data_IF_730713468180
#
_entry.id   IF_730713468180
#
_cell.length_a   1.000
_cell.length_b   1.000
_cell.length_c   1.000
_cell.angle_alpha   90.00
_cell.angle_beta   90.00
_cell.angle_gamma   90.00
#
_symmetry.space_group_name_H-M   'P 1'
#
loop_
_entity.id
_entity.type
_entity.pdbx_description
1 polymer ?
#
# COMPACT_ATOMS: atom_id res chain seq x y z
N UNK A 1 11.00 -13.64 -15.06
CA UNK A 1 11.89 -12.87 -14.20
C UNK A 1 12.79 -14.09 -12.65
N UNK A 2 11.73 -14.47 -12.15
CA UNK A 2 12.48 -15.48 -11.25
C UNK A 2 13.04 -16.67 -11.70
N UNK A 3 13.32 -17.11 -13.08
CA UNK A 3 13.85 -18.19 -13.07
C UNK A 3 15.48 -17.99 -13.21
N UNK A 4 15.62 -16.43 -13.79
CA UNK A 4 16.91 -15.89 -13.88
C UNK A 4 17.99 -15.67 -12.59
N UNK A 5 17.06 -15.45 -11.90
CA UNK A 5 17.58 -15.56 -9.85
C UNK A 5 18.60 -16.38 -9.64
N UNK A 6 18.16 -17.82 -10.14
CA UNK A 6 18.78 -19.38 -10.26
C UNK A 6 18.62 -19.50 -7.95
N UNK A 7 17.64 -18.68 -7.55
CA UNK A 7 17.88 -19.05 -6.17
C UNK A 7 16.95 -19.52 -5.44
N UNK A 8 16.79 -21.16 -5.54
CA UNK A 8 16.36 -22.03 -4.93
C UNK A 8 15.65 -21.76 -3.54
N UNK A 9 16.49 -21.24 -3.03
CA UNK A 9 15.59 -21.22 -1.14
C UNK A 9 15.08 -20.18 -0.90
N UNK A 10 14.64 -19.47 -1.49
CA UNK A 10 13.87 -18.47 -1.28
C UNK A 10 12.21 -18.46 -2.14
N UNK A 11 11.61 -18.46 -1.15
CA UNK A 11 10.33 -18.41 -1.83
C UNK A 11 9.52 -17.09 -2.71
N UNK A 12 9.48 -17.60 -4.19
CA UNK A 12 9.53 -16.37 -5.26
C UNK A 12 8.54 -15.31 -4.82
N UNK A 13 7.19 -15.48 -4.14
CA UNK A 13 6.14 -15.07 -3.76
C UNK A 13 6.53 -14.04 -2.82
N UNK A 14 6.81 -14.27 -1.46
CA UNK A 14 7.47 -13.21 -0.66
C UNK A 14 8.86 -12.56 -1.20
N UNK A 15 9.56 -13.26 -2.06
CA UNK A 15 10.42 -11.65 -2.08
C UNK A 15 9.83 -10.57 -3.00
N UNK A 16 8.84 -11.21 -4.14
CA UNK A 16 7.89 -10.18 -5.20
C UNK A 16 7.37 -9.21 -3.92
N UNK A 17 6.75 -9.74 -2.78
CA UNK A 17 6.10 -8.70 -1.56
C UNK A 17 7.30 -8.27 -1.15
N UNK A 18 8.30 -8.31 -0.72
CA UNK A 18 9.56 -7.33 -0.30
C UNK A 18 9.60 -6.33 -1.56
N UNK A 19 10.12 -6.66 -2.70
CA UNK A 19 9.82 -5.67 -3.76
C UNK A 19 9.10 -4.64 -4.00
N UNK A 20 7.65 -4.76 -3.75
CA UNK A 20 6.67 -3.76 -3.49
C UNK A 20 6.61 -3.44 -2.44
N UNK A 21 6.98 -3.45 -1.55
CA UNK A 21 6.95 -2.94 0.03
C UNK A 21 8.48 -2.29 -0.11
N UNK A 22 9.61 -2.39 -0.90
CA UNK A 22 10.81 -1.61 -1.15
C UNK A 22 10.12 -0.52 -2.21
N UNK A 23 9.34 -0.30 -3.03
CA UNK A 23 8.96 0.26 -4.26
C UNK A 23 7.66 1.24 -4.01
N UNK A 24 6.75 0.44 -2.85
CA UNK A 24 5.46 1.55 -2.84
C UNK A 24 5.44 1.93 -1.76
N UNK A 25 6.03 1.51 -0.24
CA UNK A 25 5.90 1.87 0.81
C UNK A 25 6.18 3.29 1.02
N UNK A 26 6.07 4.20 0.30
CA UNK A 26 6.42 5.69 0.30
C UNK A 26 5.55 6.52 -0.67
N UNK A 27 4.31 7.37 0.09
CA UNK A 27 3.63 7.65 -1.11
C UNK A 27 3.92 9.01 -2.03
N UNK A 28 5.54 8.82 -2.08
CA UNK A 28 5.85 10.11 -3.07
C UNK A 28 6.51 8.91 -4.02
N UNK A 29 6.13 8.22 -4.12
CA UNK A 29 6.67 7.31 -5.31
C UNK A 29 7.79 6.98 -5.18
N UNK A 30 9.15 7.36 -4.36
CA UNK A 30 10.11 6.64 -3.81
C UNK A 30 10.55 5.58 -3.40
N UNK A 31 11.58 5.08 -3.93
CA UNK A 31 11.98 3.69 -3.43
C UNK A 31 12.34 3.99 -2.11
N UNK A 32 12.20 3.29 -1.32
CA UNK A 32 13.16 2.51 0.10
C UNK A 32 14.71 2.73 -0.15
N UNK A 33 15.38 3.34 0.30
CA UNK A 33 17.27 3.07 0.07
C UNK A 33 17.35 1.89 1.02
N UNK A 34 18.43 0.95 0.33
CA UNK A 34 19.01 -0.14 1.49
C UNK A 34 19.13 0.22 2.66
N UNK A 35 18.98 1.28 3.24
CA UNK A 35 19.51 1.71 4.94
C UNK A 35 17.90 1.54 5.32
N UNK A 36 17.42 1.80 4.63
CA UNK A 36 15.60 2.80 5.11
C UNK A 36 15.21 1.06 5.31
N UNK A 37 15.73 0.12 4.18
CA UNK A 37 14.60 -1.07 3.99
C UNK A 37 15.07 -1.96 4.95
N UNK A 38 16.96 -1.91 5.27
CA UNK A 38 17.29 -2.91 6.78
C UNK A 38 16.67 -2.09 7.87
N UNK A 39 16.08 -0.93 8.21
CA UNK A 39 15.69 -0.27 9.35
C UNK A 39 14.18 -0.44 9.19
N UNK A 40 13.42 -0.67 8.44
CA UNK A 40 11.90 -1.14 8.32
C UNK A 40 11.65 -1.88 10.02
N UNK A 41 10.61 -1.47 9.90
CA UNK A 41 9.20 -2.47 11.32
C UNK A 41 10.01 -3.53 11.12
N UNK A 42 10.46 -4.44 11.80
CA UNK A 42 10.59 -5.93 11.71
C UNK A 42 9.44 -6.43 12.32
N UNK A 43 8.50 -5.95 13.13
CA UNK A 43 6.87 -6.43 13.65
C UNK A 43 5.96 -5.96 12.75
N UNK A 44 6.64 -5.16 11.40
CA UNK A 44 5.83 -4.67 9.96
C UNK A 44 5.73 -5.71 8.89
N UNK A 45 7.02 -6.04 9.29
CA UNK A 45 7.92 -6.90 8.05
C UNK A 45 8.57 -7.69 8.34
N UNK A 46 8.24 -8.98 8.91
CA UNK A 46 9.51 -10.16 9.92
C UNK A 46 9.83 -10.56 8.61
N UNK A 47 9.37 -11.17 7.77
CA UNK A 47 9.64 -12.40 6.39
C UNK A 47 11.13 -12.58 5.91
N UNK A 48 11.85 -11.44 6.01
CA UNK A 48 13.20 -11.56 5.70
C UNK A 48 13.99 -10.09 6.17
N UNK A 49 13.69 -10.17 7.75
CA UNK A 49 13.89 -9.13 8.33
C UNK A 49 15.39 -9.54 8.86
N UNK A 50 16.01 -10.59 8.63
CA UNK A 50 17.69 -11.34 8.85
C UNK A 50 18.34 -11.50 7.40
N UNK A 51 17.64 -11.61 6.47
CA UNK A 51 17.78 -11.32 4.66
C UNK A 51 17.72 -10.07 3.95
N UNK A 52 17.39 -8.79 4.43
CA UNK A 52 17.20 -7.82 4.01
C UNK A 52 18.27 -7.41 2.88
N UNK A 53 19.29 -7.26 2.92
CA UNK A 53 20.77 -7.14 2.19
C UNK A 53 20.52 -8.30 0.57
N UNK A 54 20.22 -9.63 1.20
CA UNK A 54 20.02 -10.25 -0.45
C UNK A 54 18.90 -9.92 -0.78
N UNK A 55 17.70 -9.55 0.08
CA UNK A 55 16.58 -9.09 -0.90
C UNK A 55 16.55 -8.22 -1.38
N UNK A 56 17.29 -7.11 -0.88
CA UNK A 56 17.82 -5.83 -2.32
C UNK A 56 19.03 -5.72 -3.13
N UNK A 57 19.50 -6.57 -3.11
CA UNK A 57 20.43 -7.17 -4.08
C UNK A 57 19.61 -7.94 -5.36
N UNK A 58 18.80 -8.77 -4.63
CA UNK A 58 17.84 -9.18 -5.89
C UNK A 58 17.21 -8.61 -6.56
N UNK A 59 16.36 -7.26 -5.91
CA UNK A 59 15.47 -6.22 -6.07
C UNK A 59 16.42 -5.54 -7.08
N UNK A 60 17.59 -4.97 -7.06
CA UNK A 60 18.18 -4.22 -7.84
C UNK A 60 18.90 -4.96 -9.44
N UNK A 61 18.92 -6.23 -9.34
CA UNK A 61 19.00 -7.10 -10.31
C UNK A 61 17.72 -6.98 -11.20
N UNK A 62 16.10 -7.03 -10.25
CA UNK A 62 15.28 -7.40 -10.97
C UNK A 62 15.02 -5.85 -11.66
N UNK A 63 15.51 -4.99 -11.19
CA UNK A 63 15.03 -3.04 -11.45
C UNK A 63 16.17 -3.29 -12.97
N UNK A 64 17.24 -3.87 -12.75
CA UNK A 64 18.14 -3.82 -13.66
C UNK A 64 17.91 -4.40 -15.04
N UNK A 65 17.07 -5.93 -15.02
CA UNK A 65 16.73 -6.78 -15.88
C UNK A 65 15.31 -6.28 -16.28
N UNK A 66 14.44 -5.65 -15.72
CA UNK A 66 12.80 -5.32 -16.23
C UNK A 66 13.29 -3.80 -16.74
N UNK A 67 14.29 -3.28 -16.65
CA UNK A 67 14.64 -1.73 -17.15
C UNK A 67 15.05 -2.36 -18.62
N UNK A 68 16.56 -3.37 -18.54
CA UNK A 68 16.81 -3.69 -20.13
C UNK A 68 15.44 -4.26 -20.72
N UNK A 69 14.91 -5.21 -20.22
CA UNK A 69 13.74 -5.23 -21.22
C UNK A 69 12.44 -4.49 -21.75
N UNK A 70 12.70 -3.07 -20.96
CA UNK A 70 11.83 -2.50 -21.63
C UNK A 70 10.19 -2.07 -20.51
N UNK A 71 9.92 -3.30 -19.57
CA UNK A 71 9.15 -3.79 -19.12
C UNK A 71 9.21 -2.87 -17.60
N UNK A 72 7.78 -2.86 -17.45
CA UNK A 72 7.05 -2.03 -16.39
C UNK A 72 5.95 -2.88 -15.49
N UNK A 73 6.33 -2.82 -14.16
CA UNK A 73 5.39 -3.44 -12.79
C UNK A 73 4.23 -2.57 -12.69
N UNK A 74 3.53 -3.05 -11.85
CA UNK A 74 2.03 -2.45 -11.37
C UNK A 74 2.26 -0.71 -10.85
N UNK A 75 3.45 -0.93 -9.93
CA UNK A 75 3.89 0.36 -9.12
C UNK A 75 4.73 1.28 -9.84
N UNK A 76 5.34 0.82 -10.93
CA UNK A 76 6.23 1.25 -11.97
C UNK A 76 5.13 2.28 -12.64
N UNK A 77 4.24 1.74 -12.86
CA UNK A 77 2.87 2.74 -13.42
C UNK A 77 2.39 3.67 -12.65
N UNK A 78 2.10 3.09 -11.59
CA UNK A 78 1.19 3.83 -10.35
C UNK A 78 2.43 4.97 -10.38
N UNK A 79 3.68 5.06 -9.99
CA UNK A 79 4.88 6.07 -9.65
C UNK A 79 4.82 6.91 -11.30
N UNK A 80 5.12 6.27 -12.21
CA UNK A 80 4.84 7.09 -13.62
C UNK A 80 3.58 7.96 -13.54
N UNK A 81 2.08 7.86 -13.29
CA UNK A 81 1.19 8.36 -12.94
C UNK A 81 1.36 9.37 -11.91
N UNK A 82 1.83 9.47 -10.93
CA UNK A 82 1.93 9.69 -9.47
C UNK A 82 2.76 11.03 -10.61
N UNK A 83 4.18 11.09 -11.06
CA UNK A 83 5.35 12.15 -11.49
C UNK A 83 4.52 12.94 -12.58
N UNK A 84 3.65 12.47 -13.37
CA UNK A 84 2.09 13.21 -13.93
C UNK A 84 2.10 14.40 -13.55
N UNK A 85 0.96 13.49 -12.36
CA UNK A 85 0.27 14.18 -11.77
C UNK A 85 0.62 15.53 -10.62
N UNK A 86 1.93 15.11 -10.52
CA UNK A 86 3.18 16.16 -9.48
C UNK A 86 3.11 17.03 -10.44
N UNK A 87 3.49 17.19 -11.90
CA UNK A 87 3.77 17.74 -13.08
C UNK A 87 3.32 18.77 -13.58
N UNK A 88 1.29 18.33 -14.15
CA UNK A 88 0.72 18.82 -14.25
C UNK A 88 -0.30 18.83 -13.85
N UNK A 89 -1.37 19.90 -13.27
CA UNK A 89 -2.29 20.06 -12.82
C UNK A 89 -3.69 19.59 -13.62
N UNK A 90 -4.45 18.15 -13.18
CA UNK A 90 -5.30 18.01 -13.78
C UNK A 90 -6.33 18.79 -14.63
N UNK A 91 -6.44 18.02 -15.87
CA UNK A 91 -7.38 18.72 -16.70
C UNK A 91 -8.55 18.44 -17.36
N UNK A 92 -8.80 17.19 -16.62
CA UNK A 92 -10.18 16.64 -16.75
C UNK A 92 -11.09 17.04 -16.25
N UNK A 93 -12.36 16.66 -16.34
CA UNK A 93 -13.57 16.92 -15.73
C UNK A 93 -13.24 17.21 -13.86
N UNK A 94 -13.95 17.77 -13.80
CA UNK A 94 -13.52 17.50 -12.12
C UNK A 94 -14.45 16.10 -11.16
N UNK A 95 -13.06 15.71 -10.85
CA UNK A 95 -14.02 14.39 -10.09
C UNK A 95 -13.94 15.15 -8.34
N UNK A 96 -15.33 15.16 -7.65
CA UNK A 96 -15.39 15.81 -6.49
C UNK A 96 -15.10 14.47 -5.28
N UNK A 97 -15.55 13.25 -5.47
CA UNK A 97 -14.91 12.21 -4.97
C UNK A 97 -15.08 11.46 -5.68
N UNK A 98 -14.39 10.35 -4.25
CA UNK A 98 -13.68 8.56 -4.95
C UNK A 98 -13.76 7.66 -3.84
N UNK A 99 -14.38 6.70 -3.82
CA UNK A 99 -14.77 5.98 -3.34
C UNK A 99 -13.67 4.00 -3.66
N UNK A 100 -13.21 4.03 -3.03
CA UNK A 100 -12.35 2.55 -3.04
C UNK A 100 -12.55 1.60 -2.15
N UNK A 101 -13.30 0.19 -2.62
CA UNK A 101 -13.56 -0.79 -2.28
C UNK A 101 -12.25 -1.78 -2.60
N UNK A 102 -12.27 -3.02 -1.88
CA UNK A 102 -10.92 -3.53 -1.64
C UNK A 102 -9.90 -2.94 -1.15
N UNK A 103 -9.74 -1.75 -0.22
CA UNK A 103 -8.09 -1.15 0.22
C UNK A 103 -7.54 -1.86 0.88
N UNK A 104 -7.16 -2.85 1.11
CA UNK A 104 -6.52 -3.80 1.52
C UNK A 104 -5.73 -4.10 0.64
N UNK A 105 -5.92 -4.56 -0.38
CA UNK A 105 -5.20 -4.68 -1.78
C UNK A 105 -4.01 -3.94 -2.36
N UNK A 106 -4.37 -2.37 -1.63
CA UNK A 106 -3.63 -1.65 -2.55
C UNK A 106 -2.13 -1.30 -2.22
N UNK A 107 -1.00 -0.56 -2.81
CA UNK A 107 0.06 -0.09 -1.96
C UNK A 107 0.01 1.35 -1.32
N UNK A 108 0.68 1.90 -0.79
CA UNK A 108 0.88 3.12 0.05
C UNK A 108 1.01 4.12 -0.62
N UNK A 109 1.85 3.72 -1.48
CA UNK A 109 2.04 5.00 -2.83
C UNK A 109 0.41 5.09 -3.97
N UNK A 110 -0.60 3.93 -3.86
CA UNK A 110 -1.25 4.21 -4.62
C UNK A 110 -2.36 5.16 -3.59
N UNK A 111 -2.70 5.20 -2.47
CA UNK A 111 -3.00 6.14 -1.99
C UNK A 111 -2.31 7.30 -2.07
N UNK A 112 -0.87 7.63 -1.98
CA UNK A 112 -0.04 8.79 -2.17
C UNK A 112 -0.75 9.55 -3.36
N UNK A 113 -1.18 8.74 -4.75
CA UNK A 113 -1.22 8.72 -6.30
C UNK A 113 -3.12 9.84 -5.61
N UNK A 114 -3.67 8.91 -5.50
CA UNK A 114 -4.72 9.74 -4.88
C UNK A 114 -4.98 11.16 -4.07
N UNK A 115 -4.81 10.67 -3.14
CA UNK A 115 -4.19 12.22 -2.52
C UNK A 115 -3.82 13.13 -3.23
N UNK A 116 -2.62 12.83 -4.35
CA UNK A 116 -2.48 13.97 -4.88
C UNK A 116 -3.50 14.21 -6.38
N UNK A 117 -4.26 13.45 -6.53
CA UNK A 117 -5.41 13.76 -7.49
C UNK A 117 -6.63 14.46 -6.68
N UNK A 118 -7.26 14.45 -5.75
CA UNK A 118 -8.33 14.81 -5.38
C UNK A 118 -7.85 15.89 -3.80
N UNK A 119 -6.60 15.77 -3.75
CA UNK A 119 -6.02 16.95 -2.80
C UNK A 119 -6.50 17.13 -1.38
N UNK A 120 -7.59 16.78 -0.99
CA UNK A 120 -8.87 16.87 0.01
C UNK A 120 -9.17 15.27 0.56
N UNK A 121 -8.33 15.62 1.86
CA UNK A 121 -8.57 13.78 2.22
C UNK A 121 -10.45 13.44 2.36
N UNK A 122 -10.88 14.63 2.69
CA UNK A 122 -13.26 14.59 2.73
C UNK A 122 -13.64 14.47 1.40
N UNK A 123 -12.66 14.44 0.41
CA UNK A 123 -13.41 13.27 -1.01
C UNK A 123 -13.32 12.27 -1.11
N UNK A 124 -12.30 11.19 -0.02
CA UNK A 124 -11.90 10.05 -0.27
C UNK A 124 -12.19 9.33 0.87
N UNK A 125 -13.03 8.10 0.20
CA UNK A 125 -13.95 7.14 0.59
C UNK A 125 -13.11 5.59 0.91
N UNK A 126 -12.78 5.18 1.91
CA UNK A 126 -12.26 4.00 2.00
C UNK A 126 -12.96 2.49 2.26
N UNK A 127 -13.27 1.67 1.76
CA UNK A 127 -13.58 0.18 2.17
C UNK A 127 -12.36 -0.81 2.44
N UNK A 128 -12.30 -1.79 3.32
CA UNK A 128 -11.88 -2.65 2.90
C UNK A 128 -12.01 -4.02 4.49
N UNK A 129 -11.17 -5.02 4.29
CA UNK A 129 -11.29 -6.06 5.39
C UNK A 129 -9.90 -6.20 5.49
N UNK A 130 -9.37 -6.47 6.95
CA UNK A 130 -7.90 -6.89 7.04
C UNK A 130 -8.17 -8.36 7.28
N UNK A 131 -9.18 -8.99 7.24
CA UNK A 131 -9.19 -10.33 7.76
C UNK A 131 -9.36 -11.09 6.12
N UNK A 132 -9.42 -10.25 5.16
CA UNK A 132 -9.19 -10.91 3.43
C UNK A 132 -7.85 -10.21 2.53
N UNK A 133 -7.53 -10.00 4.06
CA UNK A 133 -5.75 -9.86 3.45
C UNK A 133 -4.82 -11.03 3.10
N UNK A 134 -5.27 -11.68 1.55
CA UNK A 134 -4.53 -12.86 1.39
C UNK A 134 -3.33 -12.93 0.93
N UNK A 135 -2.90 -12.11 0.27
CA UNK A 135 -2.07 -11.64 -0.28
C UNK A 135 -0.42 -11.96 0.13
N UNK A 136 0.40 -13.25 0.43
CA UNK A 136 1.87 -13.38 1.31
C UNK A 136 2.23 -12.25 1.12
N UNK A 137 2.80 -12.19 2.57
CA UNK A 137 3.77 -10.78 2.96
C UNK A 137 3.11 -9.25 2.85
N UNK A 138 1.81 -9.51 2.77
CA UNK A 138 1.02 -8.31 2.72
C UNK A 138 0.72 -7.77 4.27
N UNK A 139 1.32 -6.10 4.59
CA UNK A 139 1.34 -6.07 5.83
C UNK A 139 0.00 -4.70 6.06
N UNK A 140 -0.85 -4.70 5.31
CA UNK A 140 -1.64 -3.99 5.41
C UNK A 140 -2.21 -3.28 6.53
N UNK A 141 -2.37 -2.13 6.89
CA UNK A 141 -3.68 -1.40 8.03
C UNK A 141 -4.08 -0.57 8.03
N UNK A 142 -5.16 -0.35 7.94
CA UNK A 142 -5.78 0.81 8.58
C UNK A 142 -5.25 2.20 9.23
N UNK A 143 -4.65 1.95 10.41
CA UNK A 143 -3.79 2.47 10.78
C UNK A 143 -2.27 3.37 9.72
N UNK A 144 -1.99 2.82 8.96
CA UNK A 144 -0.91 3.12 7.54
C UNK A 144 -1.79 4.44 7.17
N UNK A 145 -3.20 4.08 6.14
CA UNK A 145 -3.64 4.95 5.54
C UNK A 145 -4.14 6.00 6.30
N UNK A 146 -4.28 6.09 7.67
CA UNK A 146 -5.01 7.01 8.55
C UNK A 146 -4.20 7.80 9.31
N UNK A 147 -2.80 7.70 8.94
CA UNK A 147 -1.68 8.51 9.63
C UNK A 147 -1.47 9.10 7.89
N UNK A 148 -1.40 7.98 7.01
CA UNK A 148 -0.72 8.94 5.73
C UNK A 148 -1.82 10.55 5.33
N UNK A 149 -3.23 10.37 5.21
CA UNK A 149 -4.14 10.86 4.84
C UNK A 149 -4.14 12.30 6.11
N UNK A 150 -4.02 11.81 7.16
CA UNK A 150 -3.38 12.73 8.33
C UNK A 150 -2.61 13.54 8.39
N UNK A 151 -0.89 13.06 8.00
CA UNK A 151 0.02 14.11 7.59
C UNK A 151 -0.10 14.66 6.63
N UNK A 152 -0.80 14.31 5.17
CA UNK A 152 -1.37 15.16 3.69
C UNK A 152 -2.26 16.28 3.84
N UNK A 153 -3.17 16.16 5.10
CA UNK A 153 -4.07 17.14 5.32
C UNK A 153 -3.28 18.22 5.78
N UNK A 154 -2.09 17.75 7.08
CA UNK A 154 -1.39 18.59 7.89
C UNK A 154 -0.58 19.70 6.73
N UNK A 155 0.29 18.88 5.65
CA UNK A 155 0.79 19.45 4.67
C UNK A 155 -0.04 20.59 3.76
N UNK A 156 -1.14 20.13 3.89
CA UNK A 156 -1.94 20.85 2.42
C UNK A 156 -2.35 22.09 2.95
N UNK A 157 -2.63 22.04 4.31
CA UNK A 157 -3.07 23.23 5.12
C UNK A 157 -2.07 24.37 5.41
N UNK A 158 -0.67 23.80 5.55
CA UNK A 158 0.75 24.33 5.64
C UNK A 158 0.61 25.50 4.56
N UNK A 159 0.78 24.97 3.36
CA UNK A 159 0.61 25.40 2.38
C UNK A 159 -0.60 25.97 1.97
N UNK A 160 -1.67 26.00 2.37
CA UNK A 160 -2.55 26.77 1.44
C UNK A 160 -3.54 27.29 2.90
N UNK A 161 -2.96 28.48 3.21
CA UNK A 161 -3.81 29.07 4.48
C UNK A 161 -5.43 29.47 4.76
N UNK A 162 -5.73 29.29 3.45
CA UNK A 162 -7.46 29.90 2.96
C UNK A 162 -8.36 28.65 4.05
N UNK A 163 -7.41 26.84 3.96
CA UNK A 163 -8.69 25.91 4.10
C UNK A 163 -8.11 25.48 5.79
N UNK A 164 -8.22 26.00 7.38
CA UNK A 164 -8.16 25.78 8.15
C UNK A 164 -9.10 25.06 8.80
N UNK A 165 -9.80 24.21 7.97
CA UNK A 165 -9.89 22.73 9.05
C UNK A 165 -9.53 21.92 8.69
N UNK A 166 -8.67 21.13 9.66
CA UNK A 166 -8.28 19.79 9.35
C UNK A 166 -9.12 18.86 9.66
N UNK A 167 -9.54 18.19 8.64
CA UNK A 167 -10.22 16.69 9.23
C UNK A 167 -9.49 15.40 9.79
N UNK A 168 -9.61 15.00 10.55
CA UNK A 168 -9.53 13.72 11.00
C UNK A 168 -10.13 12.81 10.38
N UNK A 169 -9.75 11.90 9.64
CA UNK A 169 -10.09 10.44 9.04
C UNK A 169 -10.93 9.90 10.06
N UNK A 170 -12.01 9.73 9.68
CA UNK A 170 -12.75 9.25 10.57
C UNK A 170 -12.97 7.51 10.05
N UNK A 171 -12.97 6.47 11.27
CA UNK A 171 -13.15 5.02 10.45
C UNK A 171 -14.45 4.77 11.41
N UNK A 172 -15.14 3.59 11.07
CA UNK A 172 -15.93 2.75 11.62
C UNK A 172 -15.77 1.03 10.88
N UNK A 173 -16.83 0.74 12.05
CA UNK A 173 -16.52 -0.60 11.69
C UNK A 173 -18.25 -1.49 11.36
N UNK A 174 -18.19 -1.56 10.38
CA UNK A 174 -19.30 -2.84 10.07
C UNK A 174 -19.37 -4.69 10.70
N UNK A 175 -20.23 -4.22 11.51
CA UNK A 175 -20.03 -5.48 12.76
C UNK A 175 -21.35 -6.87 12.38
N UNK A 176 -22.25 -6.36 11.16
CA UNK A 176 -23.45 -7.01 10.77
C UNK A 176 -23.09 -7.87 9.73
N UNK A 177 -23.17 -9.16 9.67
CA UNK A 177 -23.06 -9.93 8.88
C UNK A 177 -24.50 -9.94 8.32
N UNK A 178 -24.58 -9.88 7.12
CA UNK A 178 -26.09 -10.02 6.35
C UNK A 178 -26.19 -11.04 5.19
N UNK A 179 -24.97 -11.52 4.94
CA UNK A 179 -24.49 -12.25 3.91
C UNK A 179 -24.44 -14.12 4.10
N UNK A 180 -24.25 -14.20 5.27
CA UNK A 180 -24.48 -15.91 5.93
C UNK A 180 -25.52 -15.84 7.19
N UNK A 181 -25.89 -17.27 6.92
CA UNK A 181 -26.58 -18.25 7.75
C UNK A 181 -25.72 -18.01 9.21
N UNK A 182 -26.54 -18.09 10.27
CA UNK A 182 -25.99 -17.99 11.58
C UNK A 182 -25.02 -19.49 12.07
N UNK A 183 -25.20 -20.63 11.21
CA UNK A 183 -24.28 -21.75 11.61
C UNK A 183 -22.81 -21.54 10.71
N UNK A 184 -23.27 -20.82 9.72
CA UNK A 184 -21.68 -20.49 8.94
C UNK A 184 -21.03 -19.84 9.97
N UNK A 185 -21.64 -18.73 10.61
CA UNK A 185 -20.90 -17.52 11.32
C UNK A 185 -20.24 -18.06 12.50
N UNK A 186 -20.91 -18.99 13.29
CA UNK A 186 -20.71 -19.93 14.73
C UNK A 186 -19.75 -21.00 14.39
N UNK A 187 -19.69 -21.61 13.25
CA UNK A 187 -18.56 -22.14 12.99
C UNK A 187 -17.19 -21.58 12.66
N UNK A 188 -17.49 -20.45 11.74
CA UNK A 188 -16.13 -19.42 11.70
C UNK A 188 -15.50 -18.28 13.15
N UNK A 189 -16.64 -18.88 13.75
CA UNK A 189 -15.59 -17.94 15.28
C UNK A 189 -15.71 -18.82 15.94
N UNK A 190 -15.84 -20.03 15.92
CA UNK A 190 -15.41 -21.34 16.58
C UNK A 190 -13.90 -21.88 16.20
N UNK A 191 -13.46 -21.96 15.31
CA UNK A 191 -11.99 -21.87 14.69
C UNK A 191 -11.01 -20.95 14.83
N UNK A 192 -11.69 -19.39 14.81
CA UNK A 192 -11.03 -18.31 15.51
C UNK A 192 -10.61 -18.57 17.27
N UNK A 193 -11.74 -18.75 17.49
CA UNK A 193 -11.45 -18.76 18.86
C UNK A 193 -10.60 -20.25 19.11
N UNK A 194 -10.36 -21.39 18.30
CA UNK A 194 -9.20 -22.17 18.20
C UNK A 194 -7.69 -21.86 18.19
N UNK A 195 -7.99 -21.15 17.33
CA UNK A 195 -6.31 -20.20 16.69
C UNK A 195 -5.76 -19.43 17.48
N UNK A 196 -7.00 -18.72 18.10
CA UNK A 196 -6.07 -17.53 19.27
C UNK A 196 -5.66 -17.91 20.35
#
# INVERSE_FOLDING_TARGET
YWKRFNDKKLDCELVYSEFSIIKGSKPEGKYLSREEYQTISTKKYPVFCHNRDKIYDLFQRYEKMKTLNGDYDLIDRTIAILRCAMKNIFRGSPIHEVYIDECQDNQIVDFGLILKIFDRADSIFLAGDIAQCISKGSSFRFQDIRALMYKWELERIQTNSIFRNTTKPNQFELNVNYRSHNGILRLAASIIDLIL
#
